data_IF_990405485488
#
_entry.id   IF_990405485488
#
_cell.length_a   1.000
_cell.length_b   1.000
_cell.length_c   1.000
_cell.angle_alpha   90.00
_cell.angle_beta   90.00
_cell.angle_gamma   90.00
#
_symmetry.space_group_name_H-M   'P 1'
#
loop_
_entity.id
_entity.type
_entity.pdbx_description
1 polymer ?
#
# COMPACT_ATOMS: atom_id res chain seq x y z
N UNK A 1 -54.97 -28.32 -12.30
CA UNK A 1 -54.47 -28.90 -11.15
C UNK A 1 -53.39 -29.26 -10.59
N UNK A 2 -52.35 -28.65 -10.02
CA UNK A 2 -51.10 -29.38 -9.78
C UNK A 2 -50.70 -28.38 -8.63
N UNK A 3 -50.84 -29.03 -7.78
CA UNK A 3 -50.10 -28.38 -6.09
C UNK A 3 -48.56 -29.24 -5.88
N UNK A 4 -47.98 -27.83 -5.86
CA UNK A 4 -46.38 -28.21 -5.35
C UNK A 4 -46.28 -27.45 -4.44
N UNK A 5 -45.62 -28.71 -3.38
CA UNK A 5 -45.43 -27.85 -1.46
C UNK A 5 -44.04 -27.19 -1.93
N UNK A 6 -44.48 -25.85 -1.21
CA UNK A 6 -43.40 -25.07 -0.82
C UNK A 6 -42.81 -25.26 0.81
N UNK A 7 -41.26 -25.68 0.51
CA UNK A 7 -40.85 -26.38 1.74
C UNK A 7 -40.14 -25.06 2.41
N UNK A 8 -40.81 -24.86 3.66
CA UNK A 8 -40.01 -23.49 3.96
C UNK A 8 -38.71 -24.03 4.60
N UNK A 9 -37.32 -22.89 4.12
CA UNK A 9 -36.20 -23.14 4.60
C UNK A 9 -35.99 -21.88 5.26
N UNK A 10 -36.19 -20.96 6.53
CA UNK A 10 -35.72 -20.13 7.30
C UNK A 10 -34.28 -19.61 6.45
N UNK A 11 -34.01 -18.53 6.76
CA UNK A 11 -32.61 -18.13 6.30
C UNK A 11 -32.35 -16.61 7.40
N UNK A 12 -32.33 -16.47 8.86
CA UNK A 12 -32.87 -15.58 9.63
C UNK A 12 -31.48 -14.73 8.91
N UNK A 13 -32.23 -13.19 9.10
CA UNK A 13 -31.20 -12.04 9.56
C UNK A 13 -30.66 -12.16 10.58
N UNK A 14 -28.89 -11.89 10.52
CA UNK A 14 -28.27 -12.36 11.65
C UNK A 14 -28.98 -11.51 13.12
N UNK A 15 -28.54 -12.67 13.99
CA UNK A 15 -29.39 -12.50 15.23
C UNK A 15 -28.98 -11.04 15.63
N UNK A 16 -29.73 -10.67 16.63
CA UNK A 16 -29.41 -9.27 17.53
C UNK A 16 -28.00 -9.53 17.98
N UNK A 17 -28.11 -10.71 18.36
CA UNK A 17 -26.31 -11.07 19.35
C UNK A 17 -25.54 -10.85 18.44
N UNK A 18 -25.47 -10.79 17.19
CA UNK A 18 -24.60 -11.14 16.19
C UNK A 18 -24.23 -8.91 15.43
N UNK A 19 -25.43 -8.22 15.37
CA UNK A 19 -25.41 -7.10 15.21
C UNK A 19 -24.91 -6.14 16.66
N UNK A 20 -25.17 -6.71 17.68
CA UNK A 20 -25.21 -6.00 19.34
C UNK A 20 -23.56 -6.55 19.64
N UNK A 21 -22.74 -7.30 18.75
CA UNK A 21 -21.44 -7.51 18.77
C UNK A 21 -20.83 -6.52 17.52
N UNK A 22 -21.19 -6.85 16.54
CA UNK A 22 -20.74 -5.55 15.52
C UNK A 22 -20.30 -3.98 15.61
N UNK A 23 -21.74 -4.15 16.20
CA UNK A 23 -22.13 -2.57 16.30
C UNK A 23 -23.05 -1.86 17.28
N UNK A 24 -22.55 -1.89 18.39
CA UNK A 24 -24.08 -1.61 19.62
C UNK A 24 -24.66 0.08 19.01
N UNK A 25 -23.89 0.72 19.07
CA UNK A 25 -24.98 1.96 18.40
C UNK A 25 -25.54 1.82 17.04
N UNK A 26 -25.59 0.82 16.31
CA UNK A 26 -26.50 0.50 15.32
C UNK A 26 -27.51 -0.14 15.99
N UNK A 27 -27.51 -0.61 16.97
CA UNK A 27 -29.11 -1.40 17.88
C UNK A 27 -29.12 -0.40 18.24
N UNK A 28 -28.78 0.62 18.80
CA UNK A 28 -29.56 1.87 19.91
C UNK A 28 -30.53 2.74 18.90
N UNK A 29 -29.53 3.02 18.00
CA UNK A 29 -30.25 3.64 16.55
C UNK A 29 -31.34 3.69 16.14
N UNK A 30 -31.29 1.73 15.95
CA UNK A 30 -32.85 1.03 16.03
C UNK A 30 -34.00 1.19 17.25
N UNK A 31 -33.60 1.94 18.56
CA UNK A 31 -34.68 1.68 19.45
C UNK A 31 -34.31 0.43 20.27
N UNK A 32 -33.84 -0.19 20.05
CA UNK A 32 -33.54 -2.06 20.89
C UNK A 32 -32.38 -1.48 21.65
N UNK A 33 -32.74 -2.84 22.83
CA UNK A 33 -31.38 -2.70 23.64
C UNK A 33 -30.12 -3.81 22.91
N UNK A 34 -29.14 -3.40 22.97
CA UNK A 34 -28.18 -4.47 22.74
C UNK A 34 -27.83 -5.42 23.23
N UNK A 35 -27.94 -6.65 22.92
CA UNK A 35 -27.73 -7.73 24.15
C UNK A 35 -26.02 -7.41 25.02
N UNK A 36 -26.45 -7.89 26.05
CA UNK A 36 -25.66 -7.63 27.28
C UNK A 36 -24.02 -8.36 27.25
N UNK A 37 -24.44 -9.61 26.67
CA UNK A 37 -23.12 -10.59 26.39
C UNK A 37 -22.40 -10.16 25.24
N UNK A 38 -22.90 -9.63 24.50
CA UNK A 38 -22.34 -9.28 22.99
C UNK A 38 -22.04 -7.60 23.64
N UNK A 39 -22.51 -7.13 24.02
CA UNK A 39 -21.80 -5.71 24.44
C UNK A 39 -20.81 -5.79 25.25
N UNK A 40 -21.08 -6.84 25.73
CA UNK A 40 -19.19 -6.88 27.13
C UNK A 40 -18.22 -7.67 25.98
N UNK A 41 -18.64 -8.50 25.46
CA UNK A 41 -17.72 -9.36 24.43
C UNK A 41 -17.37 -7.69 23.59
N UNK A 42 -18.08 -7.05 22.48
CA UNK A 42 -17.55 -5.43 22.26
C UNK A 42 -16.64 -4.97 22.83
N UNK A 43 -17.15 -4.59 24.12
CA UNK A 43 -16.22 -3.39 25.41
C UNK A 43 -14.55 -4.41 25.42
N UNK A 44 -15.14 -5.65 25.43
CA UNK A 44 -13.51 -6.22 26.06
C UNK A 44 -12.76 -6.31 24.71
N UNK A 45 -13.06 -6.31 23.81
CA UNK A 45 -12.76 -5.95 22.23
C UNK A 45 -11.67 -5.18 22.08
N UNK A 46 -12.56 -3.84 23.17
CA UNK A 46 -12.09 -2.40 22.74
C UNK A 46 -11.06 -2.41 24.19
N UNK A 47 -11.10 -2.59 25.07
CA UNK A 47 -10.19 -2.96 26.25
C UNK A 47 -8.97 -3.85 25.83
N UNK A 48 -8.78 -4.57 25.35
CA UNK A 48 -7.87 -5.56 25.18
C UNK A 48 -6.99 -4.79 24.48
N UNK A 49 -6.40 -3.68 24.70
CA UNK A 49 -5.39 -2.95 24.03
C UNK A 49 -4.07 -3.87 23.32
N UNK A 50 -4.31 -4.55 23.31
CA UNK A 50 -3.34 -5.97 22.64
C UNK A 50 -3.66 -6.43 21.34
N UNK A 51 -2.91 -4.66 20.54
CA UNK A 51 -3.10 -4.76 19.06
C UNK A 51 -2.17 -6.29 18.40
N UNK A 52 -1.58 -7.10 19.19
CA UNK A 52 -0.98 -8.13 19.05
C UNK A 52 -1.35 -9.24 19.90
N UNK A 53 -2.13 -10.38 19.72
CA UNK A 53 -1.85 -11.56 19.13
C UNK A 53 -2.46 -12.64 18.96
N UNK A 54 -2.24 -13.03 17.73
CA UNK A 54 -2.72 -13.91 16.60
C UNK A 54 -1.93 -14.65 16.23
N UNK A 55 -0.68 -15.18 17.01
CA UNK A 55 0.35 -15.96 16.28
C UNK A 55 -0.26 -17.13 15.52
N UNK A 56 0.11 -17.44 14.49
CA UNK A 56 -0.63 -18.19 13.51
C UNK A 56 -1.53 -17.95 12.37
N UNK A 57 -1.83 -16.31 12.03
CA UNK A 57 -2.58 -15.81 10.87
C UNK A 57 -1.99 -15.16 10.03
N UNK A 58 -0.95 -15.87 9.06
CA UNK A 58 0.08 -15.12 8.27
C UNK A 58 -0.90 -16.01 6.79
N UNK A 59 -0.94 -14.66 6.20
CA UNK A 59 -1.89 -15.60 4.96
C UNK A 59 -1.11 -16.17 4.07
N UNK A 60 -1.45 -16.95 3.06
CA UNK A 60 -0.20 -17.60 2.38
C UNK A 60 0.60 -16.98 1.57
N UNK A 61 0.37 -15.78 1.79
CA UNK A 61 1.40 -14.79 1.06
C UNK A 61 2.18 -13.90 2.44
N UNK A 62 2.04 -14.68 3.10
CA UNK A 62 2.84 -13.98 4.93
C UNK A 62 2.79 -12.91 5.18
N UNK A 63 0.96 -12.89 5.18
CA UNK A 63 0.59 -10.77 5.50
C UNK A 63 -0.41 -11.58 6.95
N UNK A 64 0.19 -11.01 7.84
CA UNK A 64 -1.20 -10.76 9.07
C UNK A 64 -1.81 -9.87 8.60
N UNK A 65 -3.34 -10.14 8.66
CA UNK A 65 -4.46 -9.85 8.41
C UNK A 65 -5.12 -9.38 9.73
N UNK A 66 -5.18 -8.17 9.55
CA UNK A 66 -6.38 -7.34 10.52
C UNK A 66 -7.93 -7.32 10.35
N UNK A 67 -8.57 -8.05 11.47
CA UNK A 67 -10.01 -8.29 11.76
C UNK A 67 -10.90 -7.60 10.66
N UNK A 68 -10.47 -6.10 10.14
CA UNK A 68 -11.63 -5.12 9.81
C UNK A 68 -11.32 -4.73 8.36
N UNK A 69 -10.04 -5.52 7.77
CA UNK A 69 -10.01 -5.35 5.70
C UNK A 69 -9.42 -4.26 5.37
N UNK A 70 -8.59 -3.15 7.00
CA UNK A 70 -7.69 -2.44 6.39
C UNK A 70 -6.62 -3.06 5.91
N UNK A 71 -5.66 -3.38 4.79
CA UNK A 71 -4.26 -3.64 4.64
C UNK A 71 -3.66 -2.52 5.38
N UNK A 72 -2.71 -2.10 6.20
CA UNK A 72 -1.88 -1.08 6.92
C UNK A 72 -0.94 -0.93 5.27
N UNK A 73 -1.11 -0.14 4.30
CA UNK A 73 -0.52 0.06 3.35
C UNK A 73 0.76 0.78 3.66
N UNK A 74 1.06 1.48 5.03
CA UNK A 74 2.30 1.63 5.46
C UNK A 74 3.36 0.24 5.45
N UNK A 75 3.69 -0.05 4.28
CA UNK A 75 4.93 -1.23 5.13
C UNK A 75 5.81 -1.16 6.16
N UNK A 76 6.23 -2.43 6.89
CA UNK A 76 6.80 -2.02 7.63
C UNK A 76 7.67 -1.44 7.94
N UNK A 77 8.45 -0.48 8.67
CA UNK A 77 9.55 0.23 8.57
C UNK A 77 11.00 -0.76 8.99
N UNK A 78 11.27 -0.68 8.41
CA UNK A 78 12.37 -1.94 8.25
C UNK A 78 13.72 -0.98 9.55
N UNK A 79 14.82 -1.34 10.07
CA UNK A 79 15.57 -0.63 11.03
C UNK A 79 16.57 0.04 10.14
N UNK A 80 16.57 -0.08 9.16
CA UNK A 80 17.21 0.83 7.82
C UNK A 80 16.53 1.91 7.63
N UNK A 81 15.59 2.25 8.08
CA UNK A 81 14.35 3.16 7.76
C UNK A 81 14.11 2.71 5.95
N UNK A 82 14.00 1.87 5.64
CA UNK A 82 13.42 1.25 4.45
C UNK A 82 11.87 0.96 4.37
N UNK A 83 11.53 1.37 3.58
CA UNK A 83 9.93 1.49 3.40
C UNK A 83 9.74 0.01 2.18
N UNK A 84 9.13 -1.38 2.29
CA UNK A 84 8.50 -2.05 1.66
C UNK A 84 6.90 -2.39 1.86
N UNK A 85 5.81 -1.72 0.82
CA UNK A 85 4.92 -1.30 0.24
C UNK A 85 5.23 -1.89 -0.79
N UNK A 86 3.45 -2.31 -1.33
CA UNK A 86 2.76 -3.26 -2.25
C UNK A 86 4.03 -3.25 -3.56
N UNK A 87 3.80 -1.54 -4.34
CA UNK A 87 4.23 -1.70 -5.55
C UNK A 87 5.19 -0.44 -5.61
N UNK A 88 5.71 -0.12 -4.14
CA UNK A 88 6.72 1.03 -3.67
C UNK A 88 8.35 0.09 -2.67
N UNK A 89 9.29 0.40 -2.69
CA UNK A 89 10.23 0.39 -1.96
C UNK A 89 10.81 1.12 -2.19
N UNK A 90 11.78 1.05 -0.80
CA UNK A 90 13.05 2.53 -0.65
C UNK A 90 13.12 3.27 0.20
N UNK A 91 14.16 4.34 0.52
CA UNK A 91 14.16 4.76 2.06
C UNK A 91 15.22 6.02 1.17
N UNK A 92 15.40 7.08 2.70
CA UNK A 92 15.10 7.00 4.06
C UNK A 92 13.69 7.76 3.66
N UNK A 93 12.93 7.91 2.70
CA UNK A 93 12.29 8.97 2.82
C UNK A 93 11.82 8.88 1.44
N UNK A 94 10.09 8.39 1.23
CA UNK A 94 9.46 8.41 0.00
C UNK A 94 8.10 9.09 0.30
N UNK A 95 7.87 10.36 -0.69
CA UNK A 95 7.48 11.19 -0.89
C UNK A 95 5.85 10.96 -0.86
N UNK A 96 4.97 11.50 -0.27
CA UNK A 96 3.73 10.92 -0.75
C UNK A 96 2.75 11.11 -1.99
N UNK A 97 2.36 9.61 -2.71
CA UNK A 97 1.55 9.63 -3.90
C UNK A 97 0.30 10.52 -3.89
N UNK A 98 0.07 11.14 -4.88
CA UNK A 98 0.70 11.57 -6.33
C UNK A 98 1.87 12.36 -6.34
N UNK A 99 3.18 11.94 -7.00
CA UNK A 99 4.10 12.74 -6.89
C UNK A 99 4.86 13.08 -8.04
N UNK A 100 5.41 14.04 -8.56
CA UNK A 100 5.48 14.99 -9.71
C UNK A 100 7.68 14.40 -9.52
N UNK A 101 8.42 14.94 -10.73
CA UNK A 101 9.68 14.21 -11.10
C UNK A 101 10.28 15.43 -11.51
N UNK A 102 10.73 16.48 -10.28
CA UNK A 102 11.57 17.50 -10.88
C UNK A 102 12.80 17.20 -11.26
N UNK A 103 13.80 17.64 -12.41
CA UNK A 103 14.94 17.94 -12.78
C UNK A 103 16.00 18.36 -11.72
N UNK A 104 16.72 17.38 -11.49
CA UNK A 104 17.91 17.92 -10.62
C UNK A 104 18.51 19.01 -11.61
N UNK A 105 18.74 20.55 -10.98
CA UNK A 105 19.31 21.78 -11.43
C UNK A 105 20.52 21.62 -11.65
N UNK A 106 21.03 22.12 -12.94
CA UNK A 106 22.41 22.00 -12.83
C UNK A 106 23.96 22.84 -11.89
N UNK A 107 22.91 23.93 -10.55
CA UNK A 107 23.38 24.28 -9.82
C UNK A 107 23.55 23.52 -8.58
N UNK A 108 22.65 22.70 -8.52
CA UNK A 108 22.37 21.81 -7.15
C UNK A 108 24.05 21.31 -7.29
N UNK A 109 24.52 20.99 -5.41
CA UNK A 109 26.03 20.58 -5.33
C UNK A 109 26.33 19.35 -5.39
N UNK A 110 25.17 18.62 -5.85
CA UNK A 110 25.21 16.86 -6.75
C UNK A 110 25.29 16.49 -7.82
N UNK A 111 25.05 17.37 -8.26
CA UNK A 111 24.26 17.74 -10.40
C UNK A 111 26.18 16.65 -10.66
N UNK A 112 27.05 17.03 -10.90
CA UNK A 112 27.50 16.04 -11.23
C UNK A 112 27.59 14.43 -11.04
N UNK A 113 27.33 14.03 -9.56
CA UNK A 113 27.40 12.75 -9.19
C UNK A 113 25.43 12.15 -10.49
N UNK A 114 24.63 12.82 -10.31
CA UNK A 114 22.98 12.57 -10.83
C UNK A 114 23.36 13.15 -11.80
N UNK A 115 24.24 13.56 -12.94
CA UNK A 115 23.65 13.40 -14.26
C UNK A 115 24.70 12.38 -14.86
N UNK A 116 23.97 11.79 -15.96
CA UNK A 116 24.86 10.66 -16.28
C UNK A 116 25.77 10.84 -17.76
N UNK A 117 25.66 12.31 -18.04
CA UNK A 117 26.32 13.05 -18.68
C UNK A 117 27.85 13.33 -18.50
N UNK A 118 28.03 13.33 -17.12
CA UNK A 118 29.27 13.53 -16.47
C UNK A 118 30.27 12.25 -16.11
N UNK A 119 31.31 12.48 -16.21
CA UNK A 119 32.07 10.66 -15.77
C UNK A 119 31.62 10.68 -14.56
N UNK A 120 31.79 11.53 -13.56
CA UNK A 120 31.26 10.87 -12.30
C UNK A 120 30.12 10.16 -12.48
N UNK A 121 29.17 10.84 -12.59
CA UNK A 121 27.84 10.70 -13.02
C UNK A 121 27.47 9.11 -14.02
N UNK A 122 28.39 9.22 -14.63
CA UNK A 122 28.31 8.13 -15.86
C UNK A 122 29.03 6.54 -14.62
N UNK A 123 29.82 6.23 -14.18
CA UNK A 123 30.91 5.64 -13.23
C UNK A 123 29.91 4.98 -12.48
N UNK A 124 28.96 6.29 -11.47
CA UNK A 124 28.44 6.04 -10.45
C UNK A 124 26.81 5.25 -11.14
N UNK A 125 26.74 5.39 -12.65
CA UNK A 125 25.83 5.07 -13.61
C UNK A 125 25.73 3.42 -13.75
N UNK A 126 27.29 3.31 -13.90
CA UNK A 126 27.38 1.88 -13.75
C UNK A 126 26.89 0.84 -13.27
N UNK A 127 27.37 1.53 -11.86
CA UNK A 127 27.55 0.75 -10.32
C UNK A 127 26.01 0.43 -10.06
N UNK A 128 25.28 1.61 -10.46
CA UNK A 128 23.84 1.58 -9.92
C UNK A 128 23.39 0.42 -11.04
N UNK A 129 23.59 0.11 -11.96
CA UNK A 129 22.95 -0.52 -13.34
C UNK A 129 23.53 -2.07 -12.97
N UNK A 130 24.70 -2.38 -12.56
CA UNK A 130 25.14 -3.60 -12.08
C UNK A 130 24.33 -4.17 -10.84
N UNK A 131 23.89 -3.33 -10.27
CA UNK A 131 23.13 -3.95 -8.78
C UNK A 131 21.53 -3.96 -9.18
N UNK A 132 20.91 -3.14 -10.30
CA UNK A 132 20.12 -3.27 -10.85
C UNK A 132 19.34 -4.94 -11.81
N UNK A 133 20.60 -4.70 -12.56
CA UNK A 133 20.68 -6.26 -13.65
C UNK A 133 20.87 -7.27 -12.31
N UNK A 134 21.29 -7.53 -11.46
CA UNK A 134 21.71 -8.52 -9.84
C UNK A 134 20.40 -8.90 -9.60
N UNK A 135 19.24 -7.78 -9.24
CA UNK A 135 18.27 -8.10 -8.73
C UNK A 135 17.47 -8.21 -9.81
N UNK A 136 17.50 -8.58 -11.17
CA UNK A 136 16.29 -8.84 -12.18
C UNK A 136 15.53 -8.11 -12.34
N UNK A 137 15.55 -6.44 -12.19
CA UNK A 137 14.77 -5.40 -12.11
C UNK A 137 14.32 -4.55 -13.89
N UNK A 138 15.21 -4.91 -14.66
CA UNK A 138 15.33 -4.65 -15.90
C UNK A 138 14.03 -5.71 -16.45
N UNK A 139 12.70 -5.18 -16.25
CA UNK A 139 11.70 -5.76 -17.15
C UNK A 139 11.63 -5.79 -18.78
N UNK A 140 11.29 -6.22 -19.17
CA UNK A 140 10.86 -5.87 -20.60
C UNK A 140 9.44 -4.46 -20.86
N UNK A 141 9.61 -3.57 -21.36
CA UNK A 141 8.26 -2.92 -21.58
C UNK A 141 8.64 -1.58 -20.48
N UNK A 142 9.51 -1.48 -19.48
CA UNK A 142 9.51 -0.29 -19.10
C UNK A 142 10.76 0.04 -19.27
N UNK A 143 10.62 1.66 -19.96
CA UNK A 143 11.52 2.45 -21.15
C UNK A 143 12.54 3.32 -20.40
N UNK A 144 12.79 3.52 -18.93
CA UNK A 144 13.78 3.74 -18.04
C UNK A 144 14.16 2.80 -17.67
N UNK A 145 15.34 2.43 -17.30
CA UNK A 145 16.15 1.75 -16.31
C UNK A 145 16.34 2.52 -14.71
N UNK A 146 16.54 3.63 -14.65
CA UNK A 146 16.62 4.55 -13.17
C UNK A 146 17.02 6.12 -13.77
N UNK A 147 16.79 6.96 -13.00
CA UNK A 147 17.00 8.10 -13.19
C UNK A 147 17.35 8.61 -11.99
N UNK A 148 17.81 10.07 -11.35
CA UNK A 148 17.72 11.14 -10.29
C UNK A 148 16.84 12.20 -10.80
N UNK A 149 15.89 12.14 -9.83
CA UNK A 149 14.96 13.10 -9.47
C UNK A 149 14.87 14.05 -8.54
N UNK A 150 14.52 15.37 -8.49
CA UNK A 150 14.02 15.74 -6.69
C UNK A 150 12.49 15.21 -6.84
N UNK A 151 11.90 14.33 -6.16
CA UNK A 151 10.84 13.75 -5.57
C UNK A 151 10.21 14.69 -4.90
N UNK A 152 8.54 15.21 -5.22
CA UNK A 152 7.41 15.90 -4.38
C UNK A 152 6.44 15.48 -4.70
N UNK A 153 5.78 15.43 -3.30
CA UNK A 153 4.08 15.12 -3.71
C UNK A 153 3.11 16.86 -4.16
N UNK A 154 2.31 16.18 -4.77
CA UNK A 154 1.57 17.01 -5.18
C UNK A 154 0.30 17.60 -4.49
N UNK A 155 0.23 16.93 -3.86
CA UNK A 155 -0.69 17.09 -2.86
C UNK A 155 -0.85 18.03 -1.80
N UNK A 156 0.84 17.50 -1.14
CA UNK A 156 1.36 17.81 0.29
C UNK A 156 2.93 17.99 -0.16
N UNK A 157 3.30 18.99 -1.00
CA UNK A 157 4.58 19.41 -1.17
C UNK A 157 5.84 19.23 -0.24
N UNK A 158 6.71 18.48 0.15
CA UNK A 158 7.36 18.99 0.77
C UNK A 158 8.23 20.29 0.81
N UNK A 159 8.94 21.19 1.70
CA UNK A 159 9.47 22.03 1.58
C UNK A 159 10.42 22.37 0.63
N UNK A 160 11.19 21.12 0.48
CA UNK A 160 12.18 20.97 -0.77
C UNK A 160 11.43 19.50 -1.41
N UNK A 161 12.13 19.72 -2.97
CA UNK A 161 12.28 18.23 -3.59
C UNK A 161 13.00 17.09 -2.64
N UNK A 162 12.75 15.66 -2.79
CA UNK A 162 13.52 15.15 -2.43
C UNK A 162 14.29 14.71 -3.55
N UNK A 163 15.70 14.71 -3.25
CA UNK A 163 16.72 14.01 -4.29
C UNK A 163 16.50 12.56 -4.14
N UNK A 164 16.20 11.88 -5.33
CA UNK A 164 15.95 10.67 -5.15
C UNK A 164 16.57 9.90 -6.60
N UNK A 165 17.24 8.62 -5.99
CA UNK A 165 17.16 7.60 -7.27
C UNK A 165 15.84 6.59 -7.91
N UNK A 166 15.29 7.12 -8.65
CA UNK A 166 13.68 6.65 -9.09
C UNK A 166 14.15 5.31 -9.91
N UNK A 167 13.77 4.04 -9.75
CA UNK A 167 14.18 3.26 -10.55
C UNK A 167 12.62 2.37 -10.98
N UNK A 168 11.69 2.63 -12.10
CA UNK A 168 10.83 2.10 -12.15
C UNK A 168 10.68 0.42 -12.09
N UNK A 169 10.22 -0.50 -12.07
CA UNK A 169 10.18 -1.93 -12.30
C UNK A 169 8.59 -2.38 -11.99
N UNK A 170 8.66 -3.70 -12.65
CA UNK A 170 6.87 -4.40 -12.53
C UNK A 170 6.97 -5.46 -11.28
N UNK A 171 6.28 -5.41 -10.78
CA UNK A 171 6.20 -6.32 -9.55
C UNK A 171 5.55 -7.46 -10.02
N UNK A 172 5.82 -8.29 -9.99
CA UNK A 172 4.81 -9.33 -10.11
C UNK A 172 5.00 -10.36 -9.08
N UNK A 173 5.63 -10.23 -7.93
CA UNK A 173 5.33 -10.84 -6.88
C UNK A 173 6.10 -10.23 -5.67
N UNK A 174 4.92 -10.55 -4.41
CA UNK A 174 5.48 -9.24 -3.07
C UNK A 174 6.61 -9.98 -2.53
N UNK A 175 7.75 -9.89 -2.61
CA UNK A 175 9.18 -10.33 -2.02
C UNK A 175 10.57 -9.63 -1.63
N UNK A 176 10.97 -9.84 -0.97
CA UNK A 176 11.95 -9.58 -0.55
C UNK A 176 12.84 -8.82 -1.44
N UNK A 177 13.32 -9.19 -2.63
CA UNK A 177 13.80 -8.49 -3.31
C UNK A 177 14.33 -7.50 -3.79
N UNK A 178 13.02 -6.43 -3.95
CA UNK A 178 13.24 -4.68 -4.15
C UNK A 178 14.13 -4.33 -2.92
N UNK A 179 13.65 -5.06 -1.68
CA UNK A 179 14.22 -4.31 -0.62
C UNK A 179 15.73 -4.62 -0.50
N UNK A 180 15.89 -5.86 -0.61
CA UNK A 180 17.61 -6.01 -1.20
C UNK A 180 18.19 -5.44 -1.66
N UNK A 181 17.25 -4.79 -2.87
CA UNK A 181 18.09 -3.93 -4.21
C UNK A 181 18.04 -2.66 -3.22
N UNK A 182 17.15 -2.07 -2.91
CA UNK A 182 16.88 -0.74 -2.29
C UNK A 182 18.00 -0.63 -1.33
N UNK A 183 18.13 -1.61 -0.56
CA UNK A 183 19.71 -1.63 0.64
C UNK A 183 20.80 -1.67 -0.26
N UNK A 184 21.25 -2.47 -0.92
CA UNK A 184 22.36 -2.17 -1.74
C UNK A 184 22.85 -0.64 -2.30
N UNK A 185 21.73 -0.42 -3.13
CA UNK A 185 21.48 0.76 -3.62
C UNK A 185 21.87 2.07 -2.87
N UNK A 186 21.27 1.94 -1.33
CA UNK A 186 21.79 2.74 -0.62
C UNK A 186 22.85 2.74 -0.14
N UNK A 187 23.55 1.77 0.45
CA UNK A 187 24.68 1.59 0.80
C UNK A 187 25.90 2.52 -0.55
N UNK A 188 25.42 1.65 -1.53
CA UNK A 188 26.63 2.51 -2.58
C UNK A 188 26.29 3.94 -3.02
N UNK A 189 25.04 5.14 -2.59
CA UNK A 189 24.72 5.96 -2.34
C UNK A 189 25.68 6.75 -1.59
N UNK A 190 25.24 6.39 -0.40
CA UNK A 190 25.90 6.86 0.90
C UNK A 190 27.50 6.45 0.80
N UNK A 191 27.95 5.73 -0.20
CA UNK A 191 29.53 5.42 -0.09
C UNK A 191 30.32 6.60 -1.23
N UNK A 192 29.87 7.04 -1.73
CA UNK A 192 29.59 8.40 -3.11
C UNK A 192 29.04 9.78 -2.77
N UNK A 193 28.94 9.50 -1.47
CA UNK A 193 28.79 11.19 -1.11
C UNK A 193 27.06 11.71 -1.45
N UNK A 194 26.04 10.72 -1.57
CA UNK A 194 24.64 10.62 -1.96
C UNK A 194 23.94 10.12 -0.67
N UNK A 195 24.66 10.38 0.85
CA UNK A 195 23.86 9.64 1.65
C UNK A 195 22.09 10.09 1.86
N UNK A 196 22.28 11.91 1.45
CA UNK A 196 20.90 12.09 1.90
C UNK A 196 19.95 12.02 0.25
N UNK A 197 20.45 11.14 -0.63
CA UNK A 197 19.61 10.66 -1.45
C UNK A 197 18.71 9.79 -1.71
N UNK A 198 17.29 9.27 -1.65
CA UNK A 198 16.48 8.44 -1.07
C UNK A 198 16.87 7.27 -2.48
N UNK A 199 16.48 6.41 -2.22
CA UNK A 199 16.12 5.23 -3.24
C UNK A 199 14.45 5.10 -3.18
N UNK A 200 14.02 5.21 -4.54
CA UNK A 200 12.51 4.62 -4.82
C UNK A 200 12.84 3.45 -6.00
N UNK A 201 12.69 2.60 -5.38
CA UNK A 201 11.97 1.04 -7.01
C UNK A 201 10.58 1.33 -6.57
N UNK A 202 10.09 1.56 -7.92
CA UNK A 202 8.57 1.60 -8.13
C UNK A 202 7.31 0.93 -8.93
N UNK A 203 6.81 -0.01 -9.14
CA UNK A 203 5.44 -0.02 -10.21
C UNK A 203 4.73 1.06 -10.49
N UNK A 204 5.02 1.25 -12.23
CA UNK A 204 4.03 2.07 -12.47
C UNK A 204 3.20 2.28 -12.48
N UNK A 205 2.04 0.85 -12.00
CA UNK A 205 1.05 1.12 -11.53
C UNK A 205 0.87 1.67 -10.39
N UNK A 206 1.29 1.56 -9.43
CA UNK A 206 0.88 2.75 -8.28
C UNK A 206 0.07 4.22 -8.73
N UNK A 207 0.71 4.51 -10.08
CA UNK A 207 0.42 5.82 -10.31
C UNK A 207 -0.90 6.10 -11.43
N UNK A 208 -1.57 4.18 -11.73
CA UNK A 208 -2.40 4.35 -12.14
C UNK A 208 -3.91 4.60 -11.50
N UNK A 209 -4.50 6.14 -11.66
CA UNK A 209 -5.58 6.33 -11.33
C UNK A 209 -6.69 4.82 -11.36
N UNK A 210 -7.17 4.99 -9.81
CA UNK A 210 -7.90 4.19 -9.02
C UNK A 210 -10.00 4.82 -9.93
N UNK A 211 -10.40 4.18 -11.04
CA UNK A 211 -11.60 4.25 -11.46
C UNK A 211 -12.20 3.82 -10.18
N UNK A 212 -12.82 5.09 -9.67
CA UNK A 212 -14.05 4.29 -8.62
C UNK A 212 -15.41 4.53 -9.64
N UNK A 213 -16.24 3.82 -9.43
CA UNK A 213 -17.31 4.25 -10.58
C UNK A 213 -18.47 3.64 -9.05
N UNK A 214 -19.43 4.89 -8.59
CA UNK A 214 -20.90 4.69 -8.03
C UNK A 214 -21.03 3.71 -7.86
N UNK A 215 -21.61 3.15 -7.20
CA UNK A 215 -22.58 1.25 -7.30
C UNK A 215 -23.50 2.28 -7.03
N UNK A 216 -24.18 2.25 -8.82
CA UNK A 216 -25.84 2.40 -8.66
C UNK A 216 -26.69 1.52 -8.31
N UNK A 217 -27.93 2.03 -7.76
CA UNK A 217 -29.09 1.43 -7.52
C UNK A 217 -29.56 0.19 -8.67
N UNK A 218 -29.31 0.32 -9.55
CA UNK A 218 -29.36 -1.41 -10.72
C UNK A 218 -28.24 -1.90 -10.55
N UNK A 219 -26.95 -2.01 -10.15
CA UNK A 219 -25.61 -2.83 -9.99
C UNK A 219 -26.43 -4.34 -9.50
N UNK A 220 -25.87 -4.94 -9.50
CA UNK A 220 -26.34 -6.99 -8.88
C UNK A 220 -25.93 -6.86 -7.40
N UNK A 221 -25.54 -5.94 -6.86
CA UNK A 221 -25.18 -5.19 -5.76
C UNK A 221 -25.84 -4.50 -4.58
N UNK A 222 -27.20 -4.25 -5.55
CA UNK A 222 -28.21 -3.58 -5.22
C UNK A 222 -29.09 -4.15 -5.42
N UNK A 223 -29.78 -5.33 -6.22
CA UNK A 223 -30.86 -5.93 -6.71
C UNK A 223 -31.38 -6.86 -5.59
N UNK A 224 -30.75 -6.77 -4.26
CA UNK A 224 -31.55 -7.23 -3.29
C UNK A 224 -32.96 -6.60 -2.12
N UNK A 225 -33.21 -6.07 -2.35
CA UNK A 225 -34.29 -5.09 -2.07
C UNK A 225 -35.90 -5.52 -2.44
N UNK A 226 -36.82 -5.81 -3.14
CA UNK A 226 -37.93 -5.44 -3.25
C UNK A 226 -38.71 -4.76 -2.49
N UNK A 227 -39.12 -3.86 -2.54
CA UNK A 227 -39.86 -2.89 -2.19
C UNK A 227 -41.26 -3.25 -1.82
N UNK A 228 -42.07 -3.99 -0.94
CA UNK A 228 -43.38 -4.22 -0.21
C UNK A 228 -43.60 -3.19 0.31
N UNK A 229 -44.07 -2.01 -0.21
CA UNK A 229 -45.36 -1.33 0.61
C UNK A 229 -46.75 -1.34 -0.73
N UNK A 230 -47.71 -1.53 0.39
CA UNK A 230 -48.99 -1.94 -0.08
C UNK A 230 -49.35 -3.42 -0.11
#
# INVERSE_FOLDING_TARGET
>A
MATVSVLARSALRGSKHELSYASPLLIQMRGDRPDRESLERHENKRRSGDFNDEEGKLGYDGRKRRSWGSSDDKGRLTHDNLHNEDLRVGGPYLCSIPTANIPVPKNHVKFRLTCLETDEGWELGQKILSIIDKYHLNQRGVSLRFSFFGRQSIIDPEPQPCLTLYIPAKRGTVDDTWLRCARELRGLLISNNLASCSVEIVDPMVFTPVNTYPVLQEDTVNRGIPDSRY
#
